data_IF_615764027111
#
_entry.id   IF_615764027111
#
_cell.length_a   1.000
_cell.length_b   1.000
_cell.length_c   1.000
_cell.angle_alpha   90.00
_cell.angle_beta   90.00
_cell.angle_gamma   90.00
#
_symmetry.space_group_name_H-M   'P 1'
#
loop_
_entity.id
_entity.type
_entity.pdbx_description
1 polymer ?
#
# COMPACT_ATOMS: atom_id res chain seq x y z
N UNK A 1 -0.33 7.14 -17.34
CA UNK A 1 0.33 7.04 -16.16
C UNK A 1 -0.05 5.75 -15.33
N UNK A 2 1.31 5.16 -14.15
CA UNK A 2 0.95 4.06 -13.10
C UNK A 2 -0.42 4.64 -11.90
N UNK A 3 -1.34 3.54 -12.07
CA UNK A 3 -2.51 3.42 -10.90
C UNK A 3 -2.16 3.14 -9.78
N UNK A 4 -2.91 4.52 -9.11
CA UNK A 4 -2.42 4.50 -7.40
C UNK A 4 -3.24 4.17 -6.50
N UNK A 5 -3.19 3.18 -5.90
CA UNK A 5 -3.93 2.64 -4.96
C UNK A 5 -3.83 2.34 -3.36
N UNK A 6 -4.73 2.92 -2.44
CA UNK A 6 -4.73 3.28 -1.37
C UNK A 6 -3.49 1.74 -0.38
N UNK A 7 -4.18 0.34 -1.21
CA UNK A 7 -3.37 -0.87 -0.43
C UNK A 7 -1.46 -0.63 -0.80
N UNK A 8 -1.32 -0.17 -1.76
CA UNK A 8 -0.19 0.16 -2.21
C UNK A 8 0.63 0.60 -1.02
N UNK A 9 0.07 2.22 -0.95
CA UNK A 9 0.67 2.88 0.39
C UNK A 9 0.98 2.19 1.59
N UNK A 10 -0.30 1.40 2.16
CA UNK A 10 -0.41 0.89 3.28
C UNK A 10 0.33 -0.66 3.59
N UNK A 11 0.63 -1.40 2.05
CA UNK A 11 1.77 -1.91 2.04
C UNK A 11 3.56 -1.39 3.05
N UNK A 12 3.36 -0.40 2.14
CA UNK A 12 4.90 0.54 2.37
C UNK A 12 4.54 0.85 4.17
N UNK A 13 3.58 1.36 4.31
CA UNK A 13 3.59 1.77 6.17
C UNK A 13 3.77 0.80 7.14
N UNK A 14 2.71 -0.48 6.63
CA UNK A 14 3.23 -1.57 7.40
C UNK A 14 4.08 -2.16 7.48
N UNK A 15 5.33 -2.03 6.18
CA UNK A 15 6.63 -2.68 6.19
C UNK A 15 7.31 -1.81 7.18
N UNK A 16 7.16 -0.71 7.49
CA UNK A 16 8.06 0.02 8.29
C UNK A 16 7.50 0.28 9.68
N UNK A 17 6.84 -0.73 10.32
CA UNK A 17 6.36 -1.03 11.77
C UNK A 17 7.24 -1.83 12.63
N UNK A 18 7.87 -0.91 13.70
CA UNK A 18 8.73 -1.58 14.25
C UNK A 18 10.00 -0.70 14.15
N UNK A 19 10.16 -0.17 13.09
CA UNK A 19 11.19 1.08 12.64
C UNK A 19 11.24 2.22 13.99
N UNK A 20 12.64 2.26 14.71
CA UNK A 20 12.72 3.05 16.01
C UNK A 20 13.78 3.86 15.02
N UNK A 21 13.47 5.81 15.51
CA UNK A 21 14.01 6.49 15.57
C UNK A 21 15.42 6.18 16.53
N UNK A 22 16.70 7.45 15.79
CA UNK A 22 17.60 7.14 16.17
C UNK A 22 18.05 7.75 17.18
N UNK A 23 19.07 8.35 17.80
CA UNK A 23 19.65 8.99 18.85
C UNK A 23 20.68 9.82 17.90
N UNK A 24 21.10 9.57 16.90
CA UNK A 24 22.32 9.94 16.12
C UNK A 24 21.93 9.94 14.42
N UNK A 25 22.67 10.86 13.44
CA UNK A 25 22.55 10.57 11.92
C UNK A 25 23.24 9.71 11.17
N UNK A 26 23.18 8.44 12.04
CA UNK A 26 23.69 7.12 11.99
C UNK A 26 23.22 5.45 11.99
N UNK A 27 23.22 4.67 10.78
CA UNK A 27 22.79 3.62 10.67
C UNK A 27 20.87 3.50 10.67
N UNK A 28 20.82 5.01 10.21
CA UNK A 28 19.31 5.09 9.75
C UNK A 28 18.54 3.86 9.02
N UNK A 29 18.74 2.85 8.37
CA UNK A 29 18.07 1.78 7.32
C UNK A 29 18.30 0.49 8.21
N UNK A 30 18.66 0.56 9.56
CA UNK A 30 18.60 -0.89 10.20
C UNK A 30 17.61 -0.17 11.18
N UNK A 31 16.45 -0.82 11.68
CA UNK A 31 15.21 -1.08 11.89
C UNK A 31 15.76 -0.55 13.59
N UNK A 32 15.94 -1.15 13.96
CA UNK A 32 16.74 -1.48 15.61
C UNK A 32 17.79 -0.89 16.52
N UNK A 33 18.83 -0.93 15.15
CA UNK A 33 20.22 -0.01 15.64
C UNK A 33 20.00 1.27 15.84
N UNK A 34 21.11 1.54 16.99
CA UNK A 34 21.45 3.13 17.30
C UNK A 34 19.39 3.77 17.59
N UNK A 35 18.82 2.93 18.10
CA UNK A 35 17.37 3.58 18.56
C UNK A 35 17.91 4.69 19.68
N UNK A 36 16.73 5.56 19.54
CA UNK A 36 17.04 6.74 20.46
C UNK A 36 16.01 7.40 20.40
N UNK A 37 15.67 8.71 21.15
CA UNK A 37 14.52 9.91 20.89
C UNK A 37 15.18 11.03 20.33
N UNK A 38 15.71 11.30 19.76
CA UNK A 38 16.77 12.39 18.60
C UNK A 38 16.03 12.81 17.24
N UNK A 39 14.70 11.61 16.98
CA UNK A 39 14.30 12.29 15.39
C UNK A 39 15.20 11.84 14.24
N UNK A 40 16.30 11.71 14.34
CA UNK A 40 17.19 10.43 13.12
C UNK A 40 15.98 9.46 12.39
N UNK A 41 16.04 10.04 11.27
CA UNK A 41 15.20 9.00 10.74
C UNK A 41 15.31 8.79 8.97
N UNK A 42 15.64 6.97 8.95
CA UNK A 42 15.47 7.20 7.27
C UNK A 42 14.95 8.10 6.04
N UNK A 43 13.62 8.12 6.98
CA UNK A 43 12.46 8.72 6.07
C UNK A 43 13.19 10.77 5.87
N UNK A 44 13.15 11.06 6.88
CA UNK A 44 13.70 12.64 6.99
C UNK A 44 15.01 12.97 5.85
N UNK A 45 16.15 12.09 6.31
CA UNK A 45 17.00 11.77 5.27
C UNK A 45 17.02 11.67 3.67
N UNK A 46 15.69 10.75 3.32
CA UNK A 46 15.58 10.39 2.39
C UNK A 46 15.07 11.86 1.38
N UNK A 47 14.10 12.93 2.41
CA UNK A 47 14.07 14.04 1.78
C UNK A 47 14.83 15.04 1.42
N UNK A 48 15.66 15.03 2.34
CA UNK A 48 17.04 16.16 2.65
C UNK A 48 18.35 15.94 1.68
N UNK A 49 17.86 14.45 0.96
CA UNK A 49 19.30 14.14 0.53
C UNK A 49 18.92 13.99 -1.13
N UNK A 50 17.67 13.34 -1.24
CA UNK A 50 17.01 12.90 -2.32
C UNK A 50 16.27 13.72 -3.23
N UNK A 51 15.06 14.50 -2.45
CA UNK A 51 13.91 15.32 -2.79
C UNK A 51 14.24 16.76 -2.36
N UNK A 52 15.57 17.15 -2.20
CA UNK A 52 15.53 18.52 -1.25
C UNK A 52 14.19 20.14 -1.54
N UNK A 53 13.28 19.42 -2.27
CA UNK A 53 12.29 20.56 -3.14
C UNK A 53 10.86 20.10 -2.63
N UNK A 54 11.06 18.80 -1.56
CA UNK A 54 10.14 18.42 -1.22
C UNK A 54 9.34 19.24 0.25
N UNK A 55 10.21 20.01 1.09
CA UNK A 55 10.02 20.79 1.91
C UNK A 55 10.99 21.91 1.60
N UNK A 56 10.63 22.85 2.57
CA UNK A 56 11.28 24.60 2.48
C UNK A 56 12.62 24.24 3.15
N UNK A 57 13.35 23.28 3.56
CA UNK A 57 14.65 23.23 3.92
C UNK A 57 14.73 21.74 4.62
N UNK A 58 16.06 21.22 4.98
CA UNK A 58 16.27 19.98 5.79
C UNK A 58 15.64 19.45 6.67
N UNK A 59 14.82 18.23 7.50
CA UNK A 59 13.99 18.15 8.16
C UNK A 59 14.69 17.00 9.16
N UNK A 60 16.05 16.23 8.57
CA UNK A 60 16.25 15.12 9.38
C UNK A 60 16.23 15.93 11.02
N UNK A 61 16.06 15.19 12.06
CA UNK A 61 16.11 15.85 13.36
C UNK A 61 15.03 16.34 14.24
N UNK A 62 13.91 16.61 13.46
CA UNK A 62 12.59 16.89 13.52
C UNK A 62 11.56 16.53 13.53
N UNK A 63 10.51 16.29 14.17
CA UNK A 63 9.55 15.29 14.39
C UNK A 63 8.96 14.50 13.27
N UNK A 64 8.74 13.57 13.01
CA UNK A 64 8.38 13.00 11.34
C UNK A 64 7.37 12.05 11.34
N UNK A 65 6.46 12.29 12.05
CA UNK A 65 5.09 12.17 11.94
C UNK A 65 4.45 12.03 10.94
N UNK A 66 4.33 13.35 10.48
CA UNK A 66 4.16 13.84 8.91
C UNK A 66 5.04 13.38 7.25
N UNK A 67 6.49 13.55 7.87
CA UNK A 67 7.56 12.90 6.76
C UNK A 67 6.96 11.75 7.06
N UNK A 68 6.57 10.90 7.72
CA UNK A 68 6.91 8.82 6.91
C UNK A 68 5.27 8.75 6.53
N UNK A 69 4.21 9.72 6.61
CA UNK A 69 3.22 10.00 5.53
C UNK A 69 3.87 9.95 4.64
N UNK A 70 4.13 11.37 4.29
CA UNK A 70 4.84 11.73 3.04
C UNK A 70 6.06 10.38 2.54
N UNK A 71 7.00 10.12 3.14
CA UNK A 71 7.71 9.15 2.48
C UNK A 71 6.93 7.80 2.30
N UNK A 72 5.96 7.42 2.54
CA UNK A 72 5.04 6.31 2.26
C UNK A 72 4.35 6.35 1.17
N UNK A 73 3.90 7.49 0.56
CA UNK A 73 3.09 7.79 -0.57
C UNK A 73 4.39 7.92 -1.62
N UNK A 74 5.95 8.53 -1.63
CA UNK A 74 6.32 8.74 -2.17
C UNK A 74 7.11 7.85 -2.69
N UNK A 75 7.08 6.47 -1.43
CA UNK A 75 7.96 5.35 -1.71
C UNK A 75 7.10 4.35 -2.85
N UNK A 76 5.45 4.61 -2.46
CA UNK A 76 4.40 3.74 -3.36
C UNK A 76 4.16 4.40 -4.34
N UNK A 77 4.50 6.11 -4.90
CA UNK A 77 4.25 6.43 -6.31
C UNK A 77 5.10 7.15 -7.01
N UNK A 78 5.81 7.25 -6.26
CA UNK A 78 7.39 8.06 -7.02
C UNK A 78 6.47 9.67 -6.68
N UNK A 79 7.49 11.00 -6.72
CA UNK A 79 7.46 12.06 -6.45
C UNK A 79 6.43 12.84 -7.17
N UNK A 80 5.64 12.95 -8.21
CA UNK A 80 4.90 13.78 -9.18
C UNK A 80 3.34 13.38 -8.64
N UNK A 81 3.39 11.79 -8.47
CA UNK A 81 2.47 11.24 -7.88
C UNK A 81 2.03 11.60 -6.43
N UNK A 82 3.02 11.47 -5.56
CA UNK A 82 2.76 11.29 -4.43
C UNK A 82 2.22 12.79 -4.01
N UNK A 83 2.60 13.91 -4.36
CA UNK A 83 2.58 15.69 -4.63
C UNK A 83 1.01 15.43 -4.71
N UNK A 84 0.82 15.19 -5.94
CA UNK A 84 -0.83 15.10 -6.09
C UNK A 84 -1.53 14.46 -5.62
N UNK A 85 -1.46 13.39 -4.99
CA UNK A 85 -2.00 12.61 -3.84
C UNK A 85 -2.39 13.19 -2.75
N UNK A 86 -1.27 13.41 -1.96
CA UNK A 86 -0.96 14.58 -0.97
C UNK A 86 -1.46 15.56 -0.77
N UNK A 87 -1.98 16.32 -2.22
CA UNK A 87 -2.26 17.70 -2.11
C UNK A 87 -1.57 18.70 -1.78
N UNK A 88 -0.17 18.26 -2.06
CA UNK A 88 1.36 18.88 -1.58
C UNK A 88 1.76 19.67 -2.78
N UNK A 89 2.23 21.09 -2.70
CA UNK A 89 3.20 21.70 -3.56
C UNK A 89 4.40 21.51 -3.26
N UNK A 90 5.21 21.68 -3.98
CA UNK A 90 6.43 21.34 -4.31
C UNK A 90 7.14 22.94 -3.14
N UNK A 91 7.98 22.43 -2.40
CA UNK A 91 8.58 23.34 -1.58
C UNK A 91 7.10 23.59 -0.15
N UNK A 92 6.90 22.33 0.14
CA UNK A 92 5.79 22.77 1.22
C UNK A 92 6.43 23.81 2.22
N UNK A 93 5.18 24.48 3.25
CA UNK A 93 5.68 25.19 4.38
C UNK A 93 6.95 24.66 5.18
N UNK A 94 6.57 23.23 5.04
CA UNK A 94 7.51 22.52 6.12
C UNK A 94 6.43 20.37 6.36
N UNK A 95 7.29 19.80 7.06
CA UNK A 95 6.81 18.75 7.63
C UNK A 95 6.21 19.09 8.80
N UNK A 96 4.73 19.26 8.85
CA UNK A 96 4.14 19.92 9.83
C UNK A 96 2.38 18.95 9.74
N UNK A 97 1.86 18.48 10.55
CA UNK A 97 0.29 17.93 10.12
C UNK A 97 -0.44 19.25 9.58
N UNK A 98 -0.22 20.28 10.55
CA UNK A 98 -1.56 21.74 10.14
C UNK A 98 -1.37 21.66 9.04
N UNK A 99 -0.06 22.05 8.43
CA UNK A 99 0.20 22.37 6.59
C UNK A 99 -0.70 21.30 5.76
N UNK A 100 -0.30 19.78 5.94
CA UNK A 100 -0.82 18.63 5.11
C UNK A 100 -2.14 18.58 5.29
N UNK A 101 -3.17 19.11 6.46
CA UNK A 101 -4.70 18.87 6.72
C UNK A 101 -5.03 20.14 5.46
N UNK A 102 -3.97 21.51 6.20
CA UNK A 102 -4.50 22.95 5.36
C UNK A 102 -4.53 22.38 3.39
N UNK A 103 -3.43 21.24 3.16
CA UNK A 103 -3.53 20.96 1.49
C UNK A 103 -5.07 20.12 0.92
N UNK A 104 -4.82 19.59 1.91
CA UNK A 104 -6.16 18.60 1.86
C UNK A 104 -7.58 19.50 1.55
N UNK A 105 -7.69 20.48 2.66
CA UNK A 105 -8.90 21.65 2.54
C UNK A 105 -8.69 22.47 1.32
N UNK A 106 -7.97 23.03 1.12
CA UNK A 106 -7.38 23.63 0.02
C UNK A 106 -7.84 23.06 -1.31
N UNK A 107 -7.61 21.73 -1.75
CA UNK A 107 -8.07 20.78 -2.63
C UNK A 107 -9.75 20.18 -2.75
N UNK A 108 -10.54 20.33 -1.26
CA UNK A 108 -11.88 20.21 -1.32
C UNK A 108 -12.01 18.40 -0.82
N UNK A 109 -10.65 17.86 -0.25
CA UNK A 109 -10.06 16.00 0.29
C UNK A 109 -10.15 16.14 1.48
N UNK A 110 -10.43 17.42 2.02
CA UNK A 110 -10.54 16.77 3.88
C UNK A 110 -12.11 17.06 3.99
N UNK A 111 -12.08 15.66 4.91
CA UNK A 111 -12.95 15.10 5.99
C UNK A 111 -13.43 15.20 6.69
N UNK A 112 -14.67 15.37 7.40
CA UNK A 112 -13.87 15.60 8.99
C UNK A 112 -15.07 14.06 9.26
N UNK A 113 -15.58 13.28 8.54
CA UNK A 113 -16.00 11.70 9.49
C UNK A 113 -16.23 10.98 7.98
N UNK A 114 -16.16 9.73 8.35
CA UNK A 114 -16.26 8.63 7.30
C UNK A 114 -14.90 8.29 6.88
N UNK A 115 -13.58 7.93 8.00
CA UNK A 115 -12.25 7.57 7.62
C UNK A 115 -12.53 6.28 6.31
N UNK A 116 -11.69 6.32 5.40
CA UNK A 116 -11.45 5.21 4.66
C UNK A 116 -9.71 4.53 4.58
N UNK A 117 -9.54 3.60 4.44
CA UNK A 117 -8.17 3.18 4.06
C UNK A 117 -7.66 4.51 3.23
N UNK A 118 -6.17 4.05 3.85
CA UNK A 118 -5.43 4.83 2.62
C UNK A 118 -5.66 6.62 2.98
N UNK A 119 -6.92 7.23 3.94
CA UNK A 119 -6.65 8.49 4.09
C UNK A 119 -5.66 8.77 5.26
N UNK A 120 -5.22 10.26 5.11
CA UNK A 120 -4.09 10.68 6.26
C UNK A 120 -5.29 11.29 7.04
N UNK A 121 -4.98 10.48 8.51
CA UNK A 121 -5.82 11.12 9.71
C UNK A 121 -4.94 12.13 10.43
N UNK A 122 -5.89 13.10 10.67
CA UNK A 122 -5.30 14.04 11.62
C UNK A 122 -5.55 14.05 13.10
N UNK A 123 -4.69 14.69 14.07
CA UNK A 123 -5.24 14.77 15.54
C UNK A 123 -4.46 15.67 16.03
N UNK A 124 -5.37 16.38 17.07
CA UNK A 124 -4.87 17.65 17.62
C UNK A 124 -5.53 17.53 19.28
N UNK A 125 -4.45 17.48 20.41
CA UNK A 125 -4.26 17.59 21.66
C UNK A 125 -5.31 19.02 21.76
N UNK A 126 -5.31 20.38 20.93
CA UNK A 126 -6.10 21.20 21.14
C UNK A 126 -7.80 21.13 20.56
N UNK A 127 -7.80 19.96 20.16
CA UNK A 127 -9.53 19.61 19.55
C UNK A 127 -9.58 20.40 18.50
N UNK A 128 -8.12 20.79 17.56
CA UNK A 128 -8.13 22.27 16.75
C UNK A 128 -7.57 22.01 14.93
N UNK A 129 -8.24 22.34 14.09
CA UNK A 129 -7.42 21.89 12.68
C UNK A 129 -6.55 23.21 12.76
N UNK A 130 -6.65 24.29 13.27
CA UNK A 130 -5.25 25.30 12.96
C UNK A 130 -4.14 24.75 13.78
N UNK A 131 -4.50 23.69 15.23
CA UNK A 131 -3.53 22.93 15.88
C UNK A 131 -3.22 21.52 16.00
N UNK A 132 -2.74 21.04 14.80
CA UNK A 132 -2.96 19.66 14.49
C UNK A 132 -0.99 18.71 15.11
N UNK A 133 -1.58 18.09 16.03
CA UNK A 133 -0.19 17.71 16.72
C UNK A 133 0.05 16.47 15.92
N UNK A 134 -0.04 15.65 15.94
CA UNK A 134 0.11 14.57 15.07
C UNK A 134 -0.74 14.04 13.88
N UNK A 135 -0.11 13.01 12.97
CA UNK A 135 -0.77 12.32 11.82
C UNK A 135 -0.57 10.83 11.74
N UNK A 136 -1.07 10.25 10.84
CA UNK A 136 -0.87 8.83 10.16
C UNK A 136 -1.40 7.97 9.54
N UNK A 137 -1.35 7.25 8.87
CA UNK A 137 -2.46 6.40 7.46
C UNK A 137 -3.38 5.92 8.20
N UNK A 138 -5.14 6.15 7.63
CA UNK A 138 -6.01 4.96 8.33
C UNK A 138 -5.54 3.80 7.74
N UNK A 139 -5.31 2.80 8.48
CA UNK A 139 -4.91 1.09 7.78
C UNK A 139 -6.65 0.37 7.75
N UNK A 140 -7.89 0.72 8.73
CA UNK A 140 -8.90 0.15 8.36
C UNK A 140 -9.67 0.32 9.49
N UNK A 141 -11.20 0.73 9.24
CA UNK A 141 -12.12 0.92 10.05
C UNK A 141 -12.85 -0.50 10.66
N UNK A 142 -13.31 -0.69 11.76
CA UNK A 142 -14.19 -2.05 12.20
C UNK A 142 -14.88 -1.36 13.31
N UNK A 143 -16.43 -1.35 12.95
CA UNK A 143 -17.81 -0.43 13.93
C UNK A 143 -16.81 0.63 14.39
N UNK A 144 -17.04 1.04 15.53
CA UNK A 144 -16.73 2.07 15.85
C UNK A 144 -15.46 2.81 15.73
N UNK A 145 -14.32 1.99 15.60
CA UNK A 145 -12.91 2.40 15.88
C UNK A 145 -12.11 2.08 14.66
N UNK A 146 -11.64 3.47 14.57
CA UNK A 146 -10.28 3.64 13.21
C UNK A 146 -9.32 2.78 13.78
N UNK A 147 -8.59 2.40 13.22
CA UNK A 147 -7.19 1.90 12.72
C UNK A 147 -5.92 2.52 12.39
N UNK A 148 -5.16 2.64 12.57
CA UNK A 148 -4.02 3.22 11.62
C UNK A 148 -2.67 2.71 12.04
N UNK A 149 -1.41 3.41 11.20
CA UNK A 149 -0.46 3.07 11.16
C UNK A 149 0.42 4.60 10.74
N UNK A 150 1.35 4.73 12.22
CA UNK A 150 1.70 6.19 12.74
C UNK A 150 3.18 5.92 12.84
N UNK A 151 4.07 6.65 12.23
CA UNK A 151 5.33 7.72 12.37
C UNK A 151 5.73 8.08 13.94
N UNK A 152 6.63 7.97 14.16
CA UNK A 152 6.67 9.10 15.66
C UNK A 152 5.94 9.09 16.69
N UNK A 153 4.96 7.67 17.38
CA UNK A 153 4.28 7.23 17.98
C UNK A 153 4.89 6.38 19.15
N UNK A 154 5.33 6.91 19.99
CA UNK A 154 6.23 6.66 21.11
C UNK A 154 7.80 6.53 20.16
N UNK A 155 8.50 7.42 19.65
CA UNK A 155 9.60 7.29 18.56
C UNK A 155 9.55 6.11 17.79
N UNK A 156 8.65 5.33 17.67
CA UNK A 156 8.72 4.16 16.52
C UNK A 156 7.85 4.47 15.37
N UNK A 157 7.65 3.41 14.51
CA UNK A 157 6.77 3.40 13.29
C UNK A 157 5.57 2.12 14.12
N UNK A 158 4.19 2.26 14.55
CA UNK A 158 3.44 1.24 15.19
C UNK A 158 1.70 1.50 14.69
N UNK A 159 1.25 0.35 14.79
CA UNK A 159 -0.32 0.87 14.51
C UNK A 159 -0.83 1.07 16.02
N UNK A 160 -2.07 2.18 15.91
CA UNK A 160 -2.45 2.36 17.20
C UNK A 160 -4.26 2.27 16.64
N UNK A 161 -4.90 2.25 17.04
CA UNK A 161 -6.90 2.38 17.28
C UNK A 161 -7.18 3.75 18.30
N UNK A 162 -7.96 3.91 17.59
CA UNK A 162 -8.91 4.97 18.21
C UNK A 162 -10.64 4.98 18.31
N UNK A 163 -10.96 5.45 19.62
CA UNK A 163 -12.97 5.28 19.09
C UNK A 163 -13.49 6.68 17.58
N UNK A 164 -14.03 6.40 17.25
CA UNK A 164 -14.32 7.45 15.35
C UNK A 164 -15.01 8.61 16.64
N UNK A 165 -15.87 8.42 17.57
CA UNK A 165 -16.07 9.32 18.44
C UNK A 165 -15.35 10.01 19.54
N UNK A 166 -13.40 9.77 18.88
CA UNK A 166 -12.41 10.80 19.93
C UNK A 166 -12.31 11.89 19.49
N UNK A 167 -12.67 12.67 20.03
CA UNK A 167 -12.28 14.49 20.03
C UNK A 167 -10.87 14.55 19.22
N UNK A 168 -9.83 13.83 20.04
CA UNK A 168 -8.66 14.04 19.45
C UNK A 168 -8.88 13.94 17.89
N UNK A 169 -9.32 13.10 17.11
CA UNK A 169 -8.95 13.68 15.80
C UNK A 169 -10.21 14.23 15.89
N UNK A 170 -9.26 15.28 14.39
CA UNK A 170 -9.92 16.16 13.55
C UNK A 170 -10.39 16.33 12.53
N UNK A 171 -10.04 14.97 11.91
CA UNK A 171 -10.46 14.89 10.75
C UNK A 171 -9.30 14.14 9.70
N UNK A 172 -9.73 14.00 8.20
CA UNK A 172 -9.10 13.11 7.61
C UNK A 172 -8.95 13.48 6.36
N UNK A 173 -7.58 13.69 5.50
CA UNK A 173 -7.25 13.39 4.01
C UNK A 173 -7.30 12.81 3.35
N UNK A 174 -8.06 12.72 1.91
CA UNK A 174 -8.24 11.48 1.15
C UNK A 174 -7.73 12.02 -0.09
N UNK A 175 -6.55 11.14 -0.52
CA UNK A 175 -6.02 11.31 -1.34
C UNK A 175 -6.84 10.69 -2.52
N UNK A 176 -6.90 11.00 -3.76
CA UNK A 176 -7.24 10.55 -5.32
C UNK A 176 -6.80 9.87 -5.69
N UNK A 177 -6.61 8.45 -4.75
CA UNK A 177 -6.62 7.11 -5.18
C UNK A 177 -7.63 6.53 -6.60
N UNK A 178 -6.76 5.99 -7.29
CA UNK A 178 -7.77 4.78 -8.19
C UNK A 178 -8.41 3.89 -7.79
N UNK A 179 -9.60 3.35 -8.40
CA UNK A 179 -10.34 2.47 -7.65
C UNK A 179 -9.15 1.54 -7.69
N UNK A 180 -9.86 0.36 -6.35
CA UNK A 180 -8.83 -0.92 -6.32
C UNK A 180 -9.21 -1.83 -7.62
N UNK A 181 -8.88 -2.84 -8.05
CA UNK A 181 -8.80 -3.89 -9.20
C UNK A 181 -9.70 -4.64 -8.06
N UNK A 182 -11.15 -4.60 -8.67
CA UNK A 182 -11.89 -5.89 -8.13
C UNK A 182 -12.96 -5.27 -7.24
N UNK A 183 -13.56 -3.80 -7.18
CA UNK A 183 -14.10 -2.97 -6.09
C UNK A 183 -15.20 -2.31 -7.28
N UNK A 184 -15.75 -3.13 -8.22
CA UNK A 184 -17.13 -2.38 -8.66
C UNK A 184 -18.20 -2.66 -7.90
N UNK A 185 -18.32 -1.71 -6.46
CA UNK A 185 -19.72 -1.69 -5.63
C UNK A 185 -19.87 -0.29 -5.45
N UNK A 186 -20.67 0.42 -6.16
CA UNK A 186 -21.17 1.74 -5.10
C UNK A 186 -22.91 1.60 -5.31
N UNK A 187 -22.76 0.78 -3.68
CA UNK A 187 -24.45 0.44 -3.23
C UNK A 187 -23.65 -0.14 -1.65
N UNK A 188 -23.88 0.98 -0.54
CA UNK A 188 -24.06 0.50 0.94
C UNK A 188 -24.86 -1.16 0.91
N UNK A 189 -23.78 -2.12 1.38
CA UNK A 189 -24.44 -3.47 2.26
C UNK A 189 -23.17 -3.73 2.74
N UNK A 190 -23.97 -4.24 4.08
CA UNK A 190 -23.10 -5.04 5.25
C UNK A 190 -22.30 -6.01 4.73
N UNK A 191 -22.00 -6.74 5.28
CA UNK A 191 -20.47 -7.59 4.91
C UNK A 191 -21.02 -9.06 5.16
N UNK A 192 -21.45 -9.74 4.18
CA UNK A 192 -21.71 -10.92 3.75
C UNK A 192 -20.23 -11.71 3.37
N UNK A 193 -20.31 -12.93 4.72
CA UNK A 193 -18.67 -13.53 4.30
C UNK A 193 -18.93 -14.18 3.00
N UNK A 194 -18.02 -13.72 2.15
CA UNK A 194 -17.58 -14.20 0.49
C UNK A 194 -16.02 -14.95 0.89
N UNK A 195 -16.42 -16.23 0.96
CA UNK A 195 -14.93 -16.93 0.90
C UNK A 195 -14.31 -16.72 -0.22
N UNK A 196 -13.13 -15.80 -0.07
CA UNK A 196 -11.99 -15.58 -1.44
C UNK A 196 -11.41 -16.82 -0.89
N UNK A 197 -10.98 -17.62 -2.24
CA UNK A 197 -9.67 -18.68 -2.19
C UNK A 197 -8.45 -18.46 -1.80
N UNK A 198 -8.04 -18.63 -0.53
CA UNK A 198 -6.75 -18.44 -0.11
C UNK A 198 -5.99 -19.35 -1.00
N UNK A 199 -5.07 -19.04 -1.54
CA UNK A 199 -4.16 -19.84 -2.70
C UNK A 199 -2.95 -19.59 -1.81
N UNK A 200 -2.14 -20.94 -1.26
CA UNK A 200 -1.30 -21.74 -1.25
C UNK A 200 -0.26 -22.23 -1.27
N UNK A 201 0.58 -21.49 -1.61
CA UNK A 201 2.15 -21.43 -2.70
C UNK A 201 3.23 -22.15 -1.83
N UNK A 202 3.62 -23.80 -2.02
CA UNK A 202 4.85 -24.53 -1.61
C UNK A 202 6.11 -23.52 -2.08
N UNK A 203 7.41 -23.70 -1.25
CA UNK A 203 8.44 -22.81 -1.67
C UNK A 203 9.66 -23.90 -2.26
N UNK A 204 9.77 -24.17 -3.60
CA UNK A 204 10.79 -25.25 -3.97
C UNK A 204 11.92 -24.55 -4.83
N UNK A 205 13.17 -25.75 -4.41
CA UNK A 205 14.87 -24.99 -4.45
C UNK A 205 14.58 -24.16 -5.61
N UNK A 206 15.25 -22.75 -5.08
CA UNK A 206 15.92 -21.58 -6.26
C UNK A 206 14.69 -20.42 -5.95
N UNK A 207 13.67 -21.16 -5.21
CA UNK A 207 12.42 -19.60 -4.93
C UNK A 207 13.23 -18.15 -4.21
N UNK A 208 12.54 -17.44 -4.44
CA UNK A 208 12.73 -16.06 -3.39
C UNK A 208 11.34 -15.56 -3.54
N UNK A 209 11.22 -14.92 -2.60
CA UNK A 209 9.67 -14.07 -2.29
C UNK A 209 9.42 -13.53 -3.10
N UNK A 210 10.68 -12.37 -4.20
CA UNK A 210 10.45 -11.48 -4.73
C UNK A 210 9.87 -12.35 -5.78
N UNK A 211 10.46 -13.45 -6.47
CA UNK A 211 10.37 -14.63 -7.82
C UNK A 211 8.93 -15.15 -7.61
N UNK A 212 8.12 -15.29 -5.95
CA UNK A 212 7.17 -15.47 -5.98
C UNK A 212 6.13 -14.67 -6.33
N UNK A 213 6.32 -13.61 -5.58
CA UNK A 213 5.15 -12.23 -5.59
C UNK A 213 4.93 -11.77 -6.74
N UNK A 214 6.37 -11.71 -7.94
CA UNK A 214 6.14 -11.98 -9.18
C UNK A 214 4.75 -12.58 -10.07
N UNK A 215 4.96 -14.15 -9.37
CA UNK A 215 4.59 -14.83 -10.26
C UNK A 215 2.76 -14.83 -9.59
N UNK A 216 2.26 -13.95 -8.95
CA UNK A 216 0.94 -13.89 -8.29
C UNK A 216 0.56 -12.71 -8.66
N UNK A 217 1.89 -11.40 -9.44
CA UNK A 217 1.03 -10.09 -9.39
C UNK A 217 1.11 -9.31 -8.59
N UNK A 218 2.03 -9.86 -7.33
CA UNK A 218 1.75 -9.01 -6.12
C UNK A 218 3.44 -8.65 -5.59
N UNK A 219 4.11 -7.75 -4.23
CA UNK A 219 5.15 -7.83 -4.14
C UNK A 219 5.75 -8.69 -3.13
N UNK A 220 7.37 -8.97 -2.46
CA UNK A 220 7.64 -9.27 -2.18
C UNK A 220 7.04 -9.15 -0.64
N UNK A 221 7.49 -7.33 -0.15
CA UNK A 221 7.01 -6.55 1.06
C UNK A 221 5.37 -7.01 1.61
N UNK A 222 4.81 -7.29 -0.02
CA UNK A 222 3.13 -7.38 0.69
C UNK A 222 3.24 -9.32 1.24
N UNK A 223 3.96 -9.84 0.24
CA UNK A 223 3.58 -11.26 0.96
C UNK A 223 4.32 -12.14 2.09
N UNK A 224 5.75 -10.92 2.46
CA UNK A 224 6.39 -11.04 3.71
C UNK A 224 4.83 -10.92 5.17
N UNK A 225 4.68 -9.49 4.93
CA UNK A 225 3.70 -8.75 5.71
C UNK A 225 2.97 -9.95 6.08
N UNK A 226 2.34 -10.41 4.63
CA UNK A 226 0.75 -11.01 4.51
C UNK A 226 0.99 -12.82 5.54
N UNK A 227 2.13 -13.17 5.35
CA UNK A 227 3.06 -14.29 5.81
C UNK A 227 3.38 -13.97 7.15
N UNK A 228 3.48 -12.79 7.65
CA UNK A 228 4.74 -12.74 9.07
C UNK A 228 5.86 -13.42 8.48
N UNK A 229 6.44 -12.97 7.57
CA UNK A 229 7.44 -13.29 7.19
C UNK A 229 8.39 -11.90 8.04
N UNK A 230 9.59 -11.98 8.82
CA UNK A 230 10.34 -10.75 9.70
C UNK A 230 11.43 -10.70 8.14
N UNK A 231 11.77 -11.89 7.89
CA UNK A 231 13.19 -11.23 7.07
C UNK A 231 12.83 -12.26 5.53
N UNK A 232 12.64 -11.18 4.46
CA UNK A 232 11.52 -11.57 3.43
C UNK A 232 13.26 -12.05 2.92
N UNK A 233 14.48 -12.18 2.86
CA UNK A 233 15.16 -12.25 2.01
C UNK A 233 15.65 -14.25 2.55
N UNK A 234 14.75 -14.66 3.63
CA UNK A 234 15.14 -16.05 4.43
C UNK A 234 13.59 -16.98 3.95
N UNK A 235 13.68 -17.89 2.74
CA UNK A 235 12.35 -18.43 2.77
C UNK A 235 13.03 -20.30 2.75
N UNK A 236 11.98 -21.15 3.22
CA UNK A 236 12.86 -22.53 3.48
C UNK A 236 11.95 -22.96 2.33
N UNK A 237 12.03 -24.07 1.30
CA UNK A 237 12.05 -25.53 0.79
C UNK A 237 11.03 -25.83 1.43
N UNK A 238 9.71 -26.15 0.83
CA UNK A 238 8.73 -26.71 1.80
C UNK A 238 7.84 -25.98 2.39
N UNK A 239 8.14 -24.46 2.64
CA UNK A 239 7.45 -23.47 3.65
C UNK A 239 6.34 -23.07 2.47
N UNK A 240 5.29 -22.97 3.27
CA UNK A 240 4.16 -22.81 2.95
C UNK A 240 3.62 -21.11 3.07
N UNK A 241 3.28 -20.47 1.94
CA UNK A 241 3.86 -18.93 1.26
C UNK A 241 1.86 -18.89 0.98
N UNK A 242 1.13 -17.95 2.25
CA UNK A 242 0.15 -17.62 1.52
C UNK A 242 -0.25 -16.58 0.84
N UNK A 243 -0.58 -16.53 -0.53
CA UNK A 243 -1.14 -15.30 -1.30
C UNK A 243 -2.40 -14.84 -0.89
N UNK A 244 -2.39 -13.19 -0.89
CA UNK A 244 -3.35 -12.70 -0.02
C UNK A 244 -4.57 -12.46 -1.73
N UNK A 245 -5.39 -12.73 -1.17
CA UNK A 245 -6.58 -12.18 -2.65
C UNK A 245 -6.38 -11.74 -4.03
N UNK A 246 -5.26 -12.43 -4.63
CA UNK A 246 -4.94 -12.57 -5.94
C UNK A 246 -5.77 -13.39 -6.52
N UNK A 247 -6.76 -13.00 -7.73
CA UNK A 247 -6.88 -14.52 -8.57
C UNK A 247 -5.55 -15.46 -8.90
N UNK A 248 -5.66 -16.65 -8.93
CA UNK A 248 -4.76 -17.38 -9.52
C UNK A 248 -4.07 -16.94 -10.87
N UNK A 249 -2.90 -16.93 -10.31
CA UNK A 249 -1.94 -16.30 -11.99
C UNK A 249 -2.42 -16.73 -12.98
N UNK A 250 -2.66 -15.93 -13.95
CA UNK A 250 -3.33 -15.82 -15.25
C UNK A 250 -2.53 -17.27 -16.01
N UNK A 251 -2.62 -17.96 -16.83
CA UNK A 251 -2.40 -18.99 -17.36
C UNK A 251 -1.72 -18.18 -18.34
N UNK A 252 -0.61 -18.68 -19.21
CA UNK A 252 -0.06 -18.20 -20.13
C UNK A 252 -0.72 -19.15 -21.27
N UNK A 253 -0.59 -17.91 -22.72
CA UNK A 253 -1.51 -17.93 -23.68
C UNK A 253 -1.32 -19.94 -24.22
N UNK A 254 0.10 -20.19 -23.87
CA UNK A 254 0.56 -21.38 -24.35
C UNK A 254 -0.80 -22.58 -23.49
N UNK A 255 -0.57 -22.49 -21.84
CA UNK A 255 -1.52 -23.28 -21.22
C UNK A 255 -2.70 -22.90 -21.65
N UNK A 256 -3.44 -22.04 -21.96
CA UNK A 256 -4.48 -21.77 -22.19
C UNK A 256 -4.98 -22.97 -23.84
N UNK A 257 -4.41 -22.13 -24.19
CA UNK A 257 -4.45 -22.71 -26.18
C UNK A 257 -4.13 -24.60 -25.74
N UNK A 258 -3.76 -24.99 -24.84
CA UNK A 258 -3.68 -26.62 -24.43
C UNK A 258 -4.98 -26.76 -23.70
N UNK A 259 -5.39 -26.20 -22.69
CA UNK A 259 -6.95 -26.49 -22.45
C UNK A 259 -8.12 -26.18 -23.79
N UNK A 260 -7.92 -24.97 -24.72
CA UNK A 260 -8.47 -25.00 -25.57
C UNK A 260 -8.48 -26.43 -26.44
N UNK A 261 -7.36 -26.92 -26.93
CA UNK A 261 -7.45 -28.08 -27.36
C UNK A 261 -8.06 -29.51 -27.27
N UNK A 262 -8.07 -29.17 -25.70
CA UNK A 262 -8.64 -30.45 -24.67
C UNK A 262 -9.98 -29.73 -24.57
N UNK A 263 -10.73 -28.77 -25.33
CA UNK A 263 -12.14 -28.51 -25.21
C UNK A 263 -12.69 -28.16 -23.57
N UNK A 264 -11.97 -27.67 -22.70
CA UNK A 264 -12.33 -26.81 -21.95
C UNK A 264 -13.10 -25.63 -21.72
N UNK A 265 -12.68 -24.90 -23.09
CA UNK A 265 -13.59 -23.53 -22.98
C UNK A 265 -14.06 -23.73 -24.22
N UNK A 266 -15.07 -24.62 -24.59
CA UNK A 266 -16.06 -24.65 -25.50
C UNK A 266 -15.59 -24.16 -27.26
N UNK A 267 -16.61 -23.90 -27.86
CA UNK A 267 -16.39 -23.80 -29.64
C UNK A 267 -16.90 -22.63 -29.73
N UNK A 268 -16.23 -22.37 -31.09
CA UNK A 268 -16.91 -20.82 -31.90
C UNK A 268 -17.38 -19.59 -30.92
N UNK A 269 -18.26 -19.04 -30.88
CA UNK A 269 -18.90 -18.27 -30.37
C UNK A 269 -18.31 -17.83 -28.76
N UNK A 270 -18.59 -19.14 -28.23
CA UNK A 270 -18.73 -19.28 -27.25
C UNK A 270 -17.33 -19.50 -25.89
N UNK A 271 -16.68 -19.88 -27.11
CA UNK A 271 -14.80 -20.00 -26.66
C UNK A 271 -14.04 -18.37 -26.42
N UNK A 272 -14.49 -17.86 -27.85
CA UNK A 272 -14.76 -16.46 -27.58
C UNK A 272 -15.13 -15.71 -26.23
N UNK A 273 -16.29 -16.05 -26.16
CA UNK A 273 -16.81 -15.38 -25.20
C UNK A 273 -16.70 -15.55 -23.46
N UNK A 274 -15.81 -16.77 -23.35
CA UNK A 274 -15.52 -17.58 -22.45
C UNK A 274 -13.92 -16.96 -21.74
N UNK A 275 -13.20 -17.13 -23.25
CA UNK A 275 -11.95 -16.21 -23.07
C UNK A 275 -11.48 -14.80 -22.65
N UNK A 276 -12.52 -13.68 -23.28
CA UNK A 276 -12.48 -13.09 -23.08
C UNK A 276 -13.61 -12.03 -21.92
N UNK A 277 -14.18 -13.01 -21.33
CA UNK A 277 -14.86 -12.90 -19.56
C UNK A 277 -13.72 -12.93 -18.79
N UNK A 278 -13.03 -14.08 -19.20
CA UNK A 278 -11.71 -14.86 -18.68
C UNK A 278 -10.47 -13.52 -18.55
N UNK A 279 -10.53 -12.37 -19.16
CA UNK A 279 -9.59 -11.44 -19.58
C UNK A 279 -8.80 -12.10 -20.17
N UNK A 280 -8.85 -13.30 -21.00
CA UNK A 280 -7.98 -13.63 -22.49
C UNK A 280 -7.52 -12.72 -23.44
N UNK A 281 -6.98 -12.50 -24.36
CA UNK A 281 -6.92 -12.24 -26.03
C UNK A 281 -7.33 -13.15 -26.65
N UNK A 282 -8.58 -13.24 -27.24
CA UNK A 282 -8.76 -14.49 -27.99
C UNK A 282 -8.31 -14.97 -28.98
N UNK A 283 -8.01 -13.61 -29.92
CA UNK A 283 -6.92 -13.96 -30.92
C UNK A 283 -5.40 -14.39 -30.52
N UNK A 284 -4.66 -13.84 -29.83
CA UNK A 284 -3.76 -14.29 -28.98
C UNK A 284 -3.43 -15.67 -28.68
N UNK A 285 -4.40 -15.84 -28.20
CA UNK A 285 -4.91 -17.83 -27.68
C UNK A 285 -4.93 -19.02 -28.99
N UNK A 286 -5.96 -17.93 -29.66
CA UNK A 286 -6.55 -18.79 -31.41
C UNK A 286 -4.97 -18.90 -32.06
N UNK A 287 -3.98 -17.82 -31.77
CA UNK A 287 -2.81 -18.38 -32.49
C UNK A 287 -2.11 -19.67 -32.04
N UNK A 288 -2.21 -19.35 -30.51
CA UNK A 288 -1.16 -20.38 -29.88
C UNK A 288 -1.63 -21.47 -30.02
N UNK A 289 -3.02 -21.97 -30.36
CA UNK A 289 -3.53 -22.79 -30.51
C UNK A 289 -3.21 -23.53 -31.75
N UNK A 290 -3.69 -22.72 -33.18
CA UNK A 290 -2.87 -23.07 -34.48
C UNK A 290 -1.43 -23.38 -34.35
N UNK A 291 -0.59 -22.38 -33.47
CA UNK A 291 1.13 -23.26 -33.62
C UNK A 291 0.73 -24.42 -32.40
N UNK A 292 0.09 -24.68 -31.63
CA UNK A 292 0.27 -25.79 -31.35
C UNK A 292 -0.21 -27.43 -32.01
N UNK A 293 -1.20 -27.17 -33.07
CA UNK A 293 -1.51 -27.86 -33.52
C UNK A 293 -0.71 -28.38 -35.22
N UNK A 294 -0.18 -27.26 -35.53
CA UNK A 294 0.81 -27.21 -36.64
C UNK A 294 2.17 -27.87 -36.54
N UNK A 295 2.18 -28.48 -35.15
CA UNK A 295 3.81 -29.53 -35.23
C UNK A 295 3.04 -30.47 -34.71
#
# INVERSE_FOLDING_TARGET
>A
MSKCYASAVLAIAAAEIGYHEKKSNSQLDNPAANAGSANYTKYARDFDEKYPKWYNGKKNGFAWCDMFVDWCMLTAFGYADALRLLCQPERSAGAGCTYSLMYYEKQGRYHAKDPKPGDQIFFSTAHSKSNVSHTGLVEKVDGSKVYTIEGNTSDQVARRSYYLSDSYIVGYGRPAYDAEPGNTNTGSQTPSSGTTSEVTYTVVAGDTLSKIAAKYGTTYQKLAAYNGITNPNIIRVGQKIKIPGTPAPKKTNAEIAKEVIAGKWGNGADRKRRLEAAGYDYNAIQQAVNAALAR
#
